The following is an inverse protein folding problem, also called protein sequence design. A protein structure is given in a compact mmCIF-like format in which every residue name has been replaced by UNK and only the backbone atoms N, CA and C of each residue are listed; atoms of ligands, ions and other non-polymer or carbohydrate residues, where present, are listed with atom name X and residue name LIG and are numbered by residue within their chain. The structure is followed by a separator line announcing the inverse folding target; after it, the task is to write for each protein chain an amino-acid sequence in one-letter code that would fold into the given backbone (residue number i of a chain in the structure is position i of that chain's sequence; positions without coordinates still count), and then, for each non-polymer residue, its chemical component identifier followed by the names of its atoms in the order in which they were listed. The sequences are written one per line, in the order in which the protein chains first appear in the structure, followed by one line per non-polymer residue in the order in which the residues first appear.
data_IF_340816989160
#
_entry.id   IF_340816989160
#
_cell.length_a   1.000
_cell.length_b   1.000
_cell.length_c   1.000
_cell.angle_alpha   90.00
_cell.angle_beta   90.00
_cell.angle_gamma   90.00
#
_symmetry.space_group_name_H-M   'P 1'
#
loop_
_entity.id
_entity.type
_entity.pdbx_description
1 polymer ?
#
# COMPACT_ATOMS: atom_id res chain seq x y z
N UNK A 1 1.76 -12.51 -15.69
CA UNK A 1 0.53 -12.48 -15.35
C UNK A 1 0.55 -11.37 -14.18
N UNK A 2 -0.16 -10.37 -14.47
CA UNK A 2 -0.49 -9.69 -13.07
C UNK A 2 -1.94 -10.33 -12.06
N UNK A 3 -1.63 -9.58 -10.60
CA UNK A 3 -2.50 -9.92 -9.96
C UNK A 3 -2.52 -8.47 -8.94
N UNK A 4 -3.87 -8.36 -8.99
CA UNK A 4 -4.02 -7.00 -8.20
C UNK A 4 -4.77 -7.50 -6.85
N UNK A 5 -4.30 -6.69 -5.83
CA UNK A 5 -4.99 -6.80 -4.39
C UNK A 5 -5.35 -5.87 -4.10
N UNK A 6 -6.84 -5.67 -3.24
CA UNK A 6 -7.27 -4.52 -2.17
C UNK A 6 -6.93 -4.95 -1.26
N UNK A 7 -6.59 -4.50 -0.54
CA UNK A 7 -5.88 -4.60 1.01
C UNK A 7 -7.43 -4.05 1.81
N UNK A 8 -8.57 -4.71 1.89
CA UNK A 8 -9.71 -3.96 2.50
C UNK A 8 -10.61 -4.98 3.63
N UNK A 9 -10.06 -4.57 4.97
CA UNK A 9 -10.90 -5.22 5.85
C UNK A 9 -12.60 -4.76 6.48
N UNK A 10 -13.12 -3.54 5.72
CA UNK A 10 -14.29 -3.46 5.89
C UNK A 10 -15.33 -4.07 4.96
N UNK A 11 -14.74 -5.05 4.53
CA UNK A 11 -15.69 -5.85 3.60
C UNK A 11 -15.72 -5.72 2.36
N UNK A 12 -16.04 -6.51 1.14
CA UNK A 12 -15.71 -6.58 0.06
C UNK A 12 -16.51 -5.61 -0.66
N UNK A 13 -17.51 -4.99 0.05
CA UNK A 13 -18.51 -4.18 -1.23
C UNK A 13 -17.76 -2.74 -0.88
N UNK A 14 -16.85 -2.56 -0.19
CA UNK A 14 -15.93 -1.20 0.01
C UNK A 14 -14.69 -1.53 -0.73
N UNK A 15 -14.51 -2.40 -1.66
CA UNK A 15 -13.30 -2.19 -2.64
C UNK A 15 -14.08 -2.46 -4.15
N UNK A 16 -14.99 -3.65 -4.42
CA UNK A 16 -15.42 -3.89 -5.34
C UNK A 16 -16.19 -2.77 -6.19
N UNK A 17 -16.21 -1.35 -5.60
CA UNK A 17 -16.82 -0.61 -7.25
C UNK A 17 -15.71 0.34 -7.71
N UNK A 18 -14.84 0.12 -6.96
CA UNK A 18 -13.19 0.40 -7.51
C UNK A 18 -12.57 -0.23 -8.53
N UNK A 19 -13.27 -1.92 -7.77
CA UNK A 19 -12.62 -3.46 -8.96
C UNK A 19 -13.39 -2.40 -10.43
N UNK A 20 -14.50 -2.91 -10.13
CA UNK A 20 -15.74 -2.70 -11.02
C UNK A 20 -15.22 -1.65 -12.17
N UNK A 21 -15.12 -0.24 -11.32
CA UNK A 21 -14.62 0.85 -12.52
C UNK A 21 -12.94 0.80 -13.16
N UNK A 22 -12.33 0.08 -12.64
CA UNK A 22 -11.41 0.14 -13.43
C UNK A 22 -11.51 -0.84 -14.30
N UNK A 23 -12.00 -1.62 -14.89
CA UNK A 23 -11.92 -2.84 -16.06
C UNK A 23 -10.70 -3.34 -15.95
N UNK A 24 -10.40 -3.93 -15.22
CA UNK A 24 -9.01 -4.72 -15.77
C UNK A 24 -8.86 -5.62 -16.38
N UNK A 25 -8.27 -6.20 -17.15
CA UNK A 25 -8.36 -7.81 -17.79
C UNK A 25 -7.51 -8.42 -17.00
N UNK A 26 -6.56 -8.18 -15.91
CA UNK A 26 -5.99 -9.03 -15.04
C UNK A 26 -6.54 -9.43 -13.99
N UNK A 27 -6.25 -10.25 -13.10
CA UNK A 27 -6.72 -11.02 -11.98
C UNK A 27 -7.26 -9.16 -10.91
N UNK A 28 -8.20 -9.43 -9.94
CA UNK A 28 -8.34 -8.66 -8.86
C UNK A 28 -8.92 -9.17 -8.09
N UNK A 29 -8.24 -9.32 -6.51
CA UNK A 29 -8.34 -10.22 -5.58
C UNK A 29 -8.97 -8.86 -4.30
N UNK A 30 -9.70 -9.31 -3.26
CA UNK A 30 -9.47 -8.69 -2.33
C UNK A 30 -9.55 -9.82 -1.16
N UNK A 31 -8.35 -8.78 -0.38
CA UNK A 31 -7.80 -9.45 1.07
C UNK A 31 -8.85 -8.92 2.16
N UNK A 32 -9.74 -9.27 2.62
CA UNK A 32 -9.76 -8.80 3.64
C UNK A 32 -9.39 -8.83 5.62
N UNK A 33 -8.41 -10.02 5.37
CA UNK A 33 -7.85 -10.02 6.62
C UNK A 33 -6.40 -9.66 6.49
N UNK A 34 -5.64 -8.42 5.71
CA UNK A 34 -4.59 -7.94 5.36
C UNK A 34 -3.16 -9.44 5.39
N UNK A 35 -3.88 -10.70 4.64
CA UNK A 35 -2.70 -12.11 4.61
C UNK A 35 -1.70 -11.37 3.94
N UNK A 36 -1.94 -11.10 2.47
CA UNK A 36 -1.05 -10.42 1.64
C UNK A 36 -0.07 -9.20 2.50
N UNK A 37 -0.75 -8.43 3.15
CA UNK A 37 0.41 -7.47 3.65
C UNK A 37 1.36 -8.06 4.81
N UNK A 38 0.71 -8.63 5.82
CA UNK A 38 1.49 -9.77 6.33
C UNK A 38 2.89 -10.62 5.78
N UNK A 39 2.24 -11.28 4.90
CA UNK A 39 3.40 -12.15 4.07
C UNK A 39 4.43 -11.38 3.52
N UNK A 40 4.15 -10.23 2.40
CA UNK A 40 5.30 -9.72 2.08
C UNK A 40 5.23 -8.50 2.82
N UNK A 41 4.85 -8.70 3.79
CA UNK A 41 5.46 -7.09 4.86
C UNK A 41 5.38 -5.35 3.80
N UNK A 42 4.09 -5.48 3.52
CA UNK A 42 3.08 -4.31 2.62
C UNK A 42 3.11 -3.24 3.67
N UNK A 43 3.62 -1.66 3.58
CA UNK A 43 3.35 -0.98 4.43
C UNK A 43 2.23 0.04 3.98
N UNK A 44 2.27 0.10 2.65
CA UNK A 44 1.39 1.13 2.03
C UNK A 44 1.18 0.47 0.27
N UNK A 45 0.21 1.49 0.00
CA UNK A 45 -0.32 0.82 -1.54
C UNK A 45 -0.61 2.39 -2.60
N UNK A 46 0.02 2.37 -3.23
CA UNK A 46 0.27 0.64 -4.07
C UNK A 46 1.69 0.30 -3.65
N UNK A 47 2.21 -0.97 -3.59
CA UNK A 47 3.27 -1.81 -3.82
C UNK A 47 3.40 -2.89 -4.32
N UNK A 48 4.61 -2.94 -4.91
CA UNK A 48 4.29 -4.31 -5.76
C UNK A 48 5.15 -5.01 -4.99
N UNK A 49 5.10 -6.40 -5.99
CA UNK A 49 6.40 -7.62 -5.47
C UNK A 49 6.36 -8.26 -7.13
N UNK A 50 8.02 -8.31 -7.47
CA UNK A 50 7.76 -9.44 -8.34
C UNK A 50 8.40 -10.51 -8.36
N UNK A 51 7.85 -11.38 -9.26
CA UNK A 51 8.11 -13.22 -8.65
C UNK A 51 8.05 -13.91 -10.09
N UNK A 52 9.19 -14.47 -9.99
CA UNK A 52 9.52 -14.95 -11.41
C UNK A 52 8.76 -16.37 -11.74
N UNK A 53 8.81 -16.76 -12.35
CA UNK A 53 8.38 -18.07 -12.69
C UNK A 53 8.63 -19.66 -12.11
N UNK A 54 9.47 -19.61 -11.23
CA UNK A 54 9.83 -20.26 -10.29
C UNK A 54 9.35 -19.87 -8.72
N UNK A 55 8.50 -18.94 -8.51
CA UNK A 55 8.33 -18.53 -7.75
C UNK A 55 9.09 -17.44 -6.51
N UNK A 56 10.65 -17.64 -7.05
CA UNK A 56 11.17 -16.25 -6.25
C UNK A 56 10.79 -15.06 -6.66
N UNK A 57 11.05 -14.31 -5.54
CA UNK A 57 10.94 -12.81 -5.50
C UNK A 57 12.41 -12.14 -6.01
N UNK A 58 12.23 -11.89 -7.25
CA UNK A 58 13.19 -10.93 -8.24
C UNK A 58 13.38 -9.84 -7.49
N UNK A 59 11.78 -9.07 -7.25
CA UNK A 59 12.32 -7.74 -6.71
C UNK A 59 11.08 -7.63 -5.43
N UNK A 60 12.06 -6.99 -4.36
CA UNK A 60 10.81 -7.29 -2.96
C UNK A 60 9.65 -6.23 -2.98
N UNK A 61 8.80 -6.14 -1.58
CA UNK A 61 8.14 -4.64 -2.02
C UNK A 61 8.49 -3.69 -1.94
N UNK A 62 7.95 -2.94 -3.32
CA UNK A 62 8.47 -1.30 -3.69
C UNK A 62 7.12 -0.78 -3.61
N UNK A 63 7.06 0.40 -3.91
CA UNK A 63 6.48 1.81 -4.71
C UNK A 63 6.02 1.21 -6.16
N UNK A 64 5.02 1.34 -6.45
CA UNK A 64 4.50 0.70 -7.85
C UNK A 64 4.62 1.73 -8.41
N UNK A 65 5.09 3.14 -9.24
CA UNK A 65 5.20 3.86 -9.95
C UNK A 65 3.89 5.03 -9.22
N UNK A 66 4.10 5.23 -8.08
CA UNK A 66 3.75 6.55 -7.35
C UNK A 66 4.88 7.16 -6.95
N UNK A 67 4.49 8.38 -6.34
CA UNK A 67 5.65 9.53 -5.78
C UNK A 67 4.54 10.38 -5.21
N UNK A 68 5.55 11.31 -4.00
CA UNK A 68 5.25 11.85 -3.31
C UNK A 68 4.77 13.61 -3.95
N UNK A 69 4.41 13.53 -5.46
CA UNK A 69 3.69 14.82 -6.03
C UNK A 69 2.45 15.57 -5.29
N UNK A 70 1.71 14.36 -4.74
CA UNK A 70 0.10 14.50 -4.48
C UNK A 70 0.59 15.06 -3.08
N UNK A 71 1.64 15.34 -2.48
CA UNK A 71 1.77 16.27 -1.05
C UNK A 71 2.23 17.77 -1.08
N UNK A 72 1.94 18.28 -2.43
CA UNK A 72 1.97 19.55 -3.15
C UNK A 72 0.85 20.21 -3.71
N UNK A 73 -0.06 19.19 -3.55
CA UNK A 73 -1.45 19.19 -3.92
C UNK A 73 -2.19 20.57 -3.15
N UNK A 74 -2.99 21.25 -3.89
CA UNK A 74 -3.75 22.34 -3.46
C UNK A 74 -5.22 21.39 -2.74
N UNK A 75 -4.89 21.68 -1.53
CA UNK A 75 -6.21 20.98 -0.81
C UNK A 75 -7.74 21.33 -0.94
N UNK A 76 -7.34 22.71 -0.69
CA UNK A 76 -9.02 23.45 -0.92
C UNK A 76 -9.66 22.88 -2.59
N UNK A 77 -8.75 23.70 -3.82
CA UNK A 77 -9.34 22.81 -4.90
C UNK A 77 -9.33 21.39 -5.12
N UNK A 78 -8.08 20.90 -4.64
CA UNK A 78 -7.86 19.22 -5.19
C UNK A 78 -7.17 18.98 -6.03
N UNK A 79 -6.31 20.38 -6.42
CA UNK A 79 -5.91 20.13 -7.57
C UNK A 79 -4.07 20.03 -7.61
N UNK A 80 -3.01 19.75 -8.62
CA UNK A 80 -2.31 19.35 -8.59
C UNK A 80 -1.55 20.27 -10.06
N UNK A 81 -0.35 20.69 -9.82
CA UNK A 81 -0.01 21.77 -11.25
C UNK A 81 0.34 21.07 -11.78
N UNK A 82 0.35 20.98 -12.81
CA UNK A 82 0.49 20.22 -14.48
C UNK A 82 2.30 20.04 -14.57
N UNK A 83 3.14 20.37 -14.10
CA UNK A 83 4.21 19.49 -13.69
C UNK A 83 4.21 18.42 -12.78
N UNK A 84 3.39 18.73 -11.64
CA UNK A 84 3.90 17.50 -10.75
C UNK A 84 2.61 16.51 -11.25
N UNK A 85 1.39 16.58 -12.02
CA UNK A 85 0.91 15.73 -12.88
C UNK A 85 1.53 14.62 -13.74
N UNK A 86 2.40 15.78 -14.47
CA UNK A 86 3.43 15.14 -15.46
C UNK A 86 4.46 14.48 -15.03
N UNK A 87 5.59 14.83 -13.89
CA UNK A 87 5.93 13.92 -12.98
C UNK A 87 5.54 12.35 -12.18
N UNK A 88 4.35 12.55 -11.60
CA UNK A 88 3.53 11.00 -11.66
C UNK A 88 3.38 10.64 -12.87
N UNK A 89 3.24 10.74 -13.77
CA UNK A 89 2.77 10.28 -14.91
C UNK A 89 4.08 9.44 -15.34
N UNK A 90 4.80 10.49 -15.50
CA UNK A 90 6.25 10.12 -15.75
C UNK A 90 6.69 8.87 -14.80
N UNK A 91 6.79 8.68 -13.44
CA UNK A 91 6.97 8.18 -12.95
C UNK A 91 6.44 6.45 -13.06
N UNK A 92 5.11 6.85 -12.97
CA UNK A 92 3.80 5.55 -13.64
C UNK A 92 4.13 5.04 -14.62
N UNK A 93 4.67 5.55 -15.48
CA UNK A 93 5.32 5.28 -17.28
C UNK A 93 6.43 4.29 -16.81
N UNK A 94 7.35 4.90 -16.31
CA UNK A 94 8.87 4.47 -16.21
C UNK A 94 8.68 2.77 -15.45
N UNK A 95 7.57 2.78 -14.05
CA UNK A 95 7.97 2.02 -14.00
C UNK A 95 7.09 0.97 -14.26
N UNK A 96 5.90 1.15 -15.46
CA UNK A 96 5.34 -0.10 -16.17
C UNK A 96 6.48 -0.33 -17.03
N UNK A 97 6.94 0.42 -17.94
CA UNK A 97 7.93 -0.09 -18.95
C UNK A 97 8.94 -0.97 -18.16
N UNK A 98 9.73 -0.58 -17.05
CA UNK A 98 10.79 -1.52 -15.87
C UNK A 98 10.42 -3.05 -15.98
N UNK A 99 8.44 -2.96 -15.62
CA UNK A 99 7.75 -4.50 -15.35
C UNK A 99 7.36 -4.94 -17.03
N UNK A 100 7.43 -4.36 -18.25
CA UNK A 100 7.62 -4.80 -19.67
C UNK A 100 8.60 -5.50 -20.18
N UNK A 101 9.68 -4.43 -19.38
CA UNK A 101 11.43 -4.99 -19.85
C UNK A 101 11.50 -5.85 -18.98
N UNK A 102 11.22 -6.40 -17.84
CA UNK A 102 11.68 -7.40 -17.01
C UNK A 102 10.52 -8.57 -17.71
N UNK A 103 9.79 -8.73 -18.13
CA UNK A 103 8.74 -9.69 -17.95
C UNK A 103 9.22 -10.19 -19.96
N UNK A 104 10.18 -9.72 -20.65
CA UNK A 104 10.87 -9.42 -21.89
C UNK A 104 12.39 -10.04 -22.21
N UNK A 105 12.62 -9.37 -21.26
CA UNK A 105 14.11 -9.79 -21.23
C UNK A 105 14.83 -10.00 -19.93
N UNK A 106 14.03 -10.07 -18.74
CA UNK A 106 14.81 -10.06 -17.42
C UNK A 106 15.30 -8.84 -16.99
N UNK A 107 15.34 -8.02 -17.58
CA UNK A 107 16.01 -6.77 -17.47
C UNK A 107 15.51 -6.00 -15.70
N UNK A 108 15.92 -5.68 -15.22
CA UNK A 108 15.73 -4.75 -13.97
C UNK A 108 15.38 -5.90 -12.47
N UNK A 109 15.67 -7.27 -12.67
CA UNK A 109 15.32 -8.31 -11.71
C UNK A 109 16.59 -8.46 -11.16
N UNK A 110 16.90 -8.06 -9.65
CA UNK A 110 17.57 -8.12 -8.78
C UNK A 110 18.22 -9.47 -8.66
N UNK A 111 19.78 -9.42 -8.05
CA UNK A 111 20.25 -10.63 -7.99
C UNK A 111 19.30 -11.53 -6.50
N UNK A 112 20.09 -12.61 -6.50
CA UNK A 112 19.16 -12.52 -5.14
C UNK A 112 19.93 -12.59 -4.06
N UNK A 113 21.25 -12.21 -3.66
CA UNK A 113 21.30 -11.70 -2.78
C UNK A 113 20.60 -10.08 -2.67
N UNK A 114 20.92 -9.00 -3.49
CA UNK A 114 20.21 -8.15 -3.59
C UNK A 114 18.27 -8.02 -3.27
N UNK A 115 17.67 -8.83 -3.96
CA UNK A 115 16.47 -8.75 -3.52
C UNK A 115 16.03 -9.44 -1.95
N UNK A 116 17.43 -10.61 -1.60
CA UNK A 116 16.79 -10.37 -0.20
C UNK A 116 17.65 -9.79 0.81
N UNK A 117 18.77 -8.72 0.31
CA UNK A 117 18.70 -7.56 1.39
C UNK A 117 17.88 -6.69 1.07
N UNK A 118 17.25 -6.27 0.30
CA UNK A 118 16.02 -5.27 -0.01
C UNK A 118 14.40 -5.83 0.98
N UNK A 119 14.36 -7.27 1.40
CA UNK A 119 13.55 -7.92 2.45
C UNK A 119 13.34 -7.21 3.60
N UNK A 120 11.78 -6.37 3.91
CA UNK A 120 11.48 -5.83 5.07
C UNK A 120 11.96 -6.83 6.06
N UNK A 121 12.79 -6.02 7.17
CA UNK A 121 12.46 -7.05 8.68
C UNK A 121 11.35 -6.87 9.65
N UNK A 122 11.21 -7.91 9.82
CA UNK A 122 9.82 -7.82 11.06
C UNK A 122 11.05 -7.85 12.53
N UNK A 123 10.59 -6.84 13.11
CA UNK A 123 10.73 -6.67 14.49
C UNK A 123 9.83 -7.26 15.70
N UNK A 124 9.58 -7.48 16.56
CA UNK A 124 8.87 -7.69 17.41
C UNK A 124 7.46 -6.84 17.97
N UNK A 125 7.85 -5.67 17.85
CA UNK A 125 6.95 -4.33 17.70
C UNK A 125 6.00 -4.87 16.43
N UNK A 126 6.64 -4.65 15.48
CA UNK A 126 5.75 -5.23 13.95
C UNK A 126 5.01 -6.51 13.97
N UNK A 127 5.64 -7.64 14.95
CA UNK A 127 4.84 -8.49 14.96
C UNK A 127 3.87 -8.48 15.85
N UNK A 128 4.20 -8.02 16.75
CA UNK A 128 3.02 -7.47 17.71
C UNK A 128 1.86 -6.77 16.92
N UNK A 129 2.09 -5.25 16.62
CA UNK A 129 1.06 -4.85 15.46
C UNK A 129 0.54 -5.64 14.57
N UNK A 130 1.01 -6.70 13.77
CA UNK A 130 0.16 -7.59 12.80
C UNK A 130 -0.66 -8.26 13.83
N UNK A 131 -0.30 -8.86 14.91
CA UNK A 131 -1.29 -9.33 15.75
C UNK A 131 -2.56 -8.82 16.35
N UNK A 132 -2.24 -7.58 16.55
CA UNK A 132 -3.43 -6.89 17.45
C UNK A 132 -4.23 -5.88 16.33
N UNK A 133 -3.48 -5.55 14.88
CA UNK A 133 -4.60 -5.18 13.76
C UNK A 133 -5.62 -6.60 13.32
N UNK A 134 -4.68 -7.85 13.31
CA UNK A 134 -5.84 -8.73 13.11
C UNK A 134 -7.00 -9.09 14.27
N UNK A 135 -6.63 -9.07 15.40
CA UNK A 135 -7.61 -8.96 16.39
C UNK A 135 -8.82 -7.96 16.56
N UNK A 136 -8.09 -6.80 16.14
CA UNK A 136 -9.13 -5.45 15.80
C UNK A 136 -10.07 -5.90 14.32
N UNK A 137 -9.66 -6.40 13.32
CA UNK A 137 -10.16 -6.93 12.31
C UNK A 137 -11.37 -7.95 13.04
N UNK A 138 -11.04 -8.51 13.40
CA UNK A 138 -12.02 -9.83 13.69
C UNK A 138 -12.81 -9.14 14.78
N UNK A 139 -12.73 -8.33 15.88
CA UNK A 139 -13.44 -8.08 16.75
C UNK A 139 -14.60 -6.52 16.33
N UNK A 140 -14.17 -6.00 15.14
CA UNK A 140 -15.03 -5.29 14.50
C UNK A 140 -16.15 -6.84 13.81
N UNK A 141 -15.53 -7.48 13.01
CA UNK A 141 -16.27 -8.39 12.37
C UNK A 141 -17.15 -9.22 13.03
N UNK A 142 -17.35 -8.69 14.42
CA UNK A 142 -18.20 -9.44 15.33
C UNK A 142 -18.79 -8.66 16.22
N UNK A 143 -18.98 -7.95 15.99
CA UNK A 143 -19.66 -6.47 16.62
C UNK A 143 -18.85 -5.46 17.88
N UNK A 144 -17.92 -6.22 18.15
CA UNK A 144 -17.10 -5.44 19.08
C UNK A 144 -16.30 -4.57 18.75
N UNK A 145 -16.73 -3.03 18.12
CA UNK A 145 -16.21 -2.26 17.45
C UNK A 145 -15.33 -1.32 18.15
N UNK A 146 -15.87 -0.78 19.34
CA UNK A 146 -14.89 -0.17 20.46
C UNK A 146 -13.54 -0.75 20.43
N UNK A 147 -13.85 -1.99 20.66
CA UNK A 147 -12.50 -3.11 21.46
C UNK A 147 -11.60 -3.45 19.73
N UNK A 148 -12.07 -3.53 19.13
CA UNK A 148 -11.85 -3.22 17.97
C UNK A 148 -10.27 -2.39 17.31
N UNK A 149 -11.61 -1.09 17.69
CA UNK A 149 -10.91 0.03 17.19
C UNK A 149 -9.94 -0.07 17.93
N UNK A 150 -9.88 0.17 19.22
CA UNK A 150 -8.49 0.14 20.35
C UNK A 150 -7.53 -0.86 20.05
N UNK A 151 -7.52 -1.88 19.52
CA UNK A 151 -6.61 -2.39 18.74
C UNK A 151 -5.91 -1.85 17.78
N UNK A 152 -6.75 -1.75 16.53
CA UNK A 152 -6.17 -1.47 15.06
C UNK A 152 -5.29 -0.15 15.52
N UNK A 153 -6.41 1.13 16.74
CA UNK A 153 -5.42 2.13 17.28
C UNK A 153 -3.73 2.10 17.34
N UNK A 154 -3.41 0.88 18.55
CA UNK A 154 -2.43 0.69 19.09
C UNK A 154 -1.56 -0.40 18.17
N UNK A 155 -2.15 -1.42 17.37
CA UNK A 155 -1.06 -1.42 15.95
C UNK A 155 -0.94 -0.31 14.99
N UNK A 156 -1.50 0.29 14.84
CA UNK A 156 -0.53 1.72 13.83
C UNK A 156 0.20 2.75 15.10
N UNK A 157 0.16 2.62 16.39
CA UNK A 157 1.21 2.83 16.90
C UNK A 157 2.88 2.09 17.35
N UNK A 158 2.24 0.94 17.10
CA UNK A 158 3.47 0.14 17.49
C UNK A 158 3.99 0.00 15.92
N UNK A 159 3.53 -0.09 15.01
CA UNK A 159 3.91 0.20 13.28
C UNK A 159 3.40 1.60 12.59
N UNK A 160 4.04 2.94 13.12
CA UNK A 160 4.09 4.19 12.62
C UNK A 160 4.07 3.82 11.10
N UNK A 161 5.25 3.71 9.90
CA UNK A 161 5.35 3.35 9.19
C UNK A 161 3.93 2.69 8.33
N UNK A 162 3.37 1.31 8.99
CA UNK A 162 2.45 1.05 8.18
C UNK A 162 1.44 2.52 8.05
N UNK A 163 0.73 2.67 6.76
CA UNK A 163 -0.32 3.04 6.27
C UNK A 163 -1.38 2.77 5.61
N UNK A 164 -1.34 0.95 5.67
CA UNK A 164 -2.84 0.20 5.24
C UNK A 164 -3.01 0.10 6.71
N UNK A 165 -2.52 -0.12 7.61
CA UNK A 165 -3.47 -0.29 9.46
C UNK A 165 -3.80 0.58 9.38
N UNK A 166 -2.88 1.86 9.67
CA UNK A 166 -3.87 3.13 9.81
C UNK A 166 -4.90 3.64 9.26
N UNK A 167 -4.95 3.55 7.66
CA UNK A 167 -6.18 3.39 6.98
C UNK A 167 -7.29 2.39 7.49
N UNK A 168 -7.20 1.49 7.56
CA UNK A 168 -8.39 0.82 7.96
C UNK A 168 -8.64 0.94 9.28
N UNK A 169 -8.15 1.56 10.19
CA UNK A 169 -8.35 2.38 11.53
C UNK A 169 -9.09 3.60 11.23
N UNK A 170 -8.66 4.31 10.20
CA UNK A 170 -9.08 5.76 10.09
C UNK A 170 -10.53 5.63 9.50
N UNK A 171 -11.16 7.33 9.74
CA UNK A 171 -12.93 7.28 9.21
C UNK A 171 -12.55 7.34 8.22
N UNK A 172 -13.67 7.09 7.23
CA UNK A 172 -13.33 7.49 5.54
C UNK A 172 -13.99 8.74 5.78
N UNK A 173 -13.70 9.60 4.58
CA UNK A 173 -14.25 10.45 4.06
C UNK A 173 -16.03 10.22 3.21
N UNK A 174 -16.47 11.29 2.76
CA UNK A 174 -17.92 11.29 1.76
C UNK A 174 -18.12 10.18 0.63
N UNK A 175 -16.55 10.23 0.20
CA UNK A 175 -16.25 9.27 -1.60
C UNK A 175 -15.42 8.15 -0.68
N UNK A 176 -15.77 7.48 0.74
CA UNK A 176 -15.39 6.38 1.28
C UNK A 176 -13.72 6.16 1.20
N UNK A 177 -12.86 7.13 1.43
CA UNK A 177 -11.33 7.21 1.52
C UNK A 177 -10.66 8.11 3.14
N UNK A 178 -9.81 7.46 2.96
CA UNK A 178 -9.12 7.56 4.14
C UNK A 178 -7.83 8.60 4.11
N UNK A 179 -8.96 10.24 3.34
CA UNK A 179 -7.82 11.28 3.20
C UNK A 179 -8.44 12.70 3.54
N UNK A 180 -9.50 12.55 4.91
CA UNK A 180 -9.61 13.70 5.25
C UNK A 180 -8.28 13.75 6.73
N UNK A 181 -9.02 15.44 6.89
CA UNK A 181 -7.21 16.04 7.91
C UNK A 181 -6.73 15.17 8.61
N UNK A 182 -6.95 13.77 9.37
CA UNK A 182 -5.85 13.21 10.06
C UNK A 182 -4.98 12.82 9.12
N UNK A 183 -5.62 12.24 8.13
CA UNK A 183 -4.58 11.88 6.81
C UNK A 183 -3.17 12.92 6.40
N UNK A 184 -3.78 14.37 6.54
CA UNK A 184 -2.84 15.00 5.70
C UNK A 184 -2.09 15.62 7.12
N UNK A 185 -2.93 15.78 8.22
CA UNK A 185 -1.74 15.84 9.19
C UNK A 185 -0.76 14.87 9.50
N UNK A 186 -0.99 13.24 9.78
CA UNK A 186 0.08 12.55 9.61
C UNK A 186 0.89 12.80 7.95
N UNK A 187 0.56 13.09 7.00
CA UNK A 187 1.55 13.59 6.08
C UNK A 187 2.69 14.20 6.40
N UNK A 188 1.68 15.42 6.47
CA UNK A 188 3.18 16.33 6.98
C UNK A 188 4.11 16.29 8.30
N UNK A 189 3.13 15.83 8.97
CA UNK A 189 4.18 14.80 10.25
C UNK A 189 5.65 14.28 9.60
N UNK A 190 5.67 13.17 8.51
CA UNK A 190 6.59 12.96 7.67
C UNK A 190 7.92 13.63 7.85
N UNK A 191 7.45 15.06 7.53
CA UNK A 191 8.87 16.05 7.14
C UNK A 191 9.31 15.38 5.03
N UNK A 192 11.02 15.26 5.71
CA UNK A 192 11.78 14.81 4.41
C UNK A 192 11.65 13.46 4.28
N UNK A 193 10.42 12.75 5.22
CA UNK A 193 10.78 11.24 4.32
C UNK A 193 9.56 11.01 3.57
N UNK A 194 10.15 10.07 2.68
CA UNK A 194 9.01 10.20 2.06
C UNK A 194 8.10 9.40 2.32
N UNK A 195 6.28 9.37 1.43
CA UNK A 195 5.13 8.45 1.85
C UNK A 195 5.40 7.77 0.61
N UNK A 196 6.12 8.03 -0.23
CA UNK A 196 6.54 6.88 -1.53
C UNK A 196 7.75 6.42 -1.63
N UNK A 197 8.53 5.97 -1.15
CA UNK A 197 9.60 5.89 -1.36
C UNK A 197 9.99 5.16 -2.95
N UNK A 198 10.86 5.88 -3.46
CA UNK A 198 11.19 5.66 -5.09
C UNK A 198 11.29 3.91 -4.92
N UNK A 199 11.21 3.54 -6.77
CA UNK A 199 11.41 2.16 -6.58
C UNK A 199 12.61 2.85 -7.55
N UNK A 200 14.30 1.43 -6.83
CA UNK A 200 15.18 1.36 -7.77
C UNK A 200 15.15 0.54 -8.66
N UNK A 201 14.72 1.45 -10.35
CA UNK A 201 14.76 1.04 -11.60
C UNK A 201 15.91 0.68 -11.91
#
# INVERSE_FOLDING_TARGET
MVVAVAEESRGTDHARPWIEQAKSDYWQLIDTEHRLEDLYNLVNVPQAVWIDEKGTIVRPPETAGSTDHFRRMDLKTRTMSPEDQAARLGARQAYLDAVRAWVTTGKFALSAKDARAGLPKVTPEIAEARARFRLGVWLRAHGRTAEGDKQMAEAARLHPESWSMWRQAADLDEVGKASGPDFWKRVQALGDKPYYPPAKL
#
